data_IF_535050715220
#
_entry.id   IF_535050715220
#
_cell.length_a   1.000
_cell.length_b   1.000
_cell.length_c   1.000
_cell.angle_alpha   90.00
_cell.angle_beta   90.00
_cell.angle_gamma   90.00
#
_symmetry.space_group_name_H-M   'P 1'
#
loop_
_entity.id
_entity.type
_entity.pdbx_description
1 polymer ?
#
# COMPACT_ATOMS: atom_id res chain seq x y z
N UNK A 1 3.28 -2.73 -30.73
CA UNK A 1 3.55 -3.10 -29.12
C UNK A 1 2.78 -1.74 -28.57
N UNK A 2 1.40 -1.95 -28.09
CA UNK A 2 1.06 -0.87 -27.57
C UNK A 2 0.94 -0.98 -26.04
N UNK A 3 1.79 0.49 -25.57
CA UNK A 3 2.76 0.55 -24.34
C UNK A 3 1.71 1.74 -23.19
N UNK A 4 0.48 1.64 -23.17
CA UNK A 4 -0.15 2.26 -22.64
C UNK A 4 -0.76 1.83 -21.21
N UNK A 5 -1.34 0.48 -21.04
CA UNK A 5 -1.01 0.14 -19.70
C UNK A 5 -0.12 0.51 -18.57
N UNK A 6 0.94 0.59 -18.74
CA UNK A 6 2.26 0.55 -17.80
C UNK A 6 3.08 2.05 -17.71
N UNK A 7 2.66 2.93 -18.71
CA UNK A 7 2.97 4.46 -18.05
C UNK A 7 2.56 4.84 -17.14
N UNK A 8 3.08 4.71 -15.69
CA UNK A 8 2.66 5.63 -14.57
C UNK A 8 1.79 7.12 -14.97
N UNK A 9 0.99 7.49 -14.23
CA UNK A 9 0.06 8.68 -14.22
C UNK A 9 1.44 10.05 -14.84
N UNK A 10 2.62 9.52 -13.09
CA UNK A 10 3.53 10.36 -13.15
C UNK A 10 4.38 10.65 -14.60
N UNK A 11 4.94 9.62 -15.30
CA UNK A 11 5.40 9.68 -16.50
C UNK A 11 4.83 10.17 -17.54
N UNK A 12 3.63 9.78 -17.52
CA UNK A 12 2.11 10.53 -18.87
C UNK A 12 2.56 12.15 -18.46
N UNK A 13 2.34 12.37 -17.01
CA UNK A 13 2.57 14.17 -16.65
C UNK A 13 3.56 14.75 -16.77
N UNK A 14 4.64 13.80 -16.81
CA UNK A 14 6.42 14.35 -16.43
C UNK A 14 6.50 14.51 -18.76
N UNK A 15 6.36 13.65 -19.57
CA UNK A 15 6.24 13.85 -20.91
C UNK A 15 5.45 15.11 -21.59
N UNK A 16 4.25 15.12 -20.91
CA UNK A 16 3.37 16.21 -21.32
C UNK A 16 4.00 17.48 -21.21
N UNK A 17 4.76 17.73 -19.70
CA UNK A 17 5.28 19.01 -19.06
C UNK A 17 6.80 19.68 -19.60
N UNK A 18 7.56 18.57 -19.70
CA UNK A 18 9.12 18.60 -20.04
C UNK A 18 9.43 18.19 -21.33
N UNK A 19 8.75 17.17 -22.08
CA UNK A 19 9.03 16.44 -23.08
C UNK A 19 9.41 15.33 -23.32
N UNK A 20 9.67 14.53 -23.89
CA UNK A 20 10.10 13.18 -23.89
C UNK A 20 11.75 12.81 -23.31
N UNK A 21 12.30 13.61 -24.15
CA UNK A 21 13.77 13.79 -23.57
C UNK A 21 14.20 13.97 -22.36
N UNK A 22 13.31 14.72 -21.55
CA UNK A 22 13.53 14.96 -20.39
C UNK A 22 12.92 14.45 -19.61
N UNK A 23 11.80 13.89 -19.58
CA UNK A 23 10.38 13.40 -18.93
C UNK A 23 10.83 12.40 -17.88
N UNK A 24 12.49 11.51 -18.60
CA UNK A 24 12.33 10.23 -18.03
C UNK A 24 13.67 10.60 -16.78
N UNK A 25 14.49 11.50 -16.63
CA UNK A 25 15.25 12.15 -15.70
C UNK A 25 14.66 12.74 -14.92
N UNK A 26 13.33 13.76 -15.11
CA UNK A 26 12.83 14.11 -14.24
C UNK A 26 11.64 12.94 -13.47
N UNK A 27 11.18 12.03 -13.74
CA UNK A 27 10.61 11.25 -13.06
C UNK A 27 12.00 10.52 -12.18
N UNK A 28 12.76 10.17 -12.36
CA UNK A 28 13.78 9.80 -11.94
C UNK A 28 14.31 10.28 -10.83
N UNK A 29 14.39 11.40 -11.13
CA UNK A 29 14.64 12.70 -10.02
C UNK A 29 14.00 13.19 -9.26
N UNK A 30 12.11 12.66 -9.00
CA UNK A 30 11.36 12.90 -8.42
C UNK A 30 11.26 11.79 -7.39
N UNK A 31 11.28 10.48 -7.81
CA UNK A 31 11.43 9.08 -7.27
C UNK A 31 12.46 9.10 -5.96
N UNK A 32 13.59 9.88 -6.47
CA UNK A 32 14.87 9.58 -6.00
C UNK A 32 15.02 10.25 -4.81
N UNK A 33 14.16 11.37 -4.74
CA UNK A 33 14.09 12.46 -4.02
C UNK A 33 12.57 11.79 -3.00
N UNK A 34 11.71 11.36 -3.44
CA UNK A 34 10.71 10.61 -2.60
C UNK A 34 11.04 9.51 -2.10
N UNK A 35 12.06 8.48 -2.32
CA UNK A 35 12.59 7.48 -1.78
C UNK A 35 13.63 7.75 -0.83
N UNK A 36 14.41 8.95 -0.84
CA UNK A 36 15.17 9.20 0.42
C UNK A 36 14.71 10.08 1.56
N UNK A 37 13.34 10.56 0.98
CA UNK A 37 12.79 11.32 1.88
C UNK A 37 11.49 10.39 2.67
N UNK A 38 11.08 9.25 2.69
CA UNK A 38 10.43 8.31 2.53
C UNK A 38 11.32 7.22 3.92
N UNK A 39 12.65 7.29 3.56
CA UNK A 39 13.78 6.57 4.38
C UNK A 39 14.27 6.92 4.90
N UNK A 40 14.16 8.43 5.46
CA UNK A 40 14.76 9.41 6.32
C UNK A 40 13.40 9.43 7.23
N UNK A 41 12.19 9.66 6.97
CA UNK A 41 11.23 9.84 8.04
C UNK A 41 11.37 8.37 8.36
N UNK A 42 10.97 6.97 8.01
CA UNK A 42 10.76 5.60 8.54
C UNK A 42 11.86 5.69 9.36
N UNK A 43 13.38 6.19 9.41
CA UNK A 43 14.52 5.63 9.93
C UNK A 43 14.50 6.10 11.26
N UNK A 44 14.05 7.78 11.05
CA UNK A 44 13.74 8.69 11.98
C UNK A 44 12.82 8.12 12.91
N UNK A 45 11.53 7.48 12.57
CA UNK A 45 10.94 7.54 13.46
C UNK A 45 11.04 5.45 14.46
N UNK A 46 11.22 5.22 13.54
CA UNK A 46 11.75 3.67 14.15
C UNK A 46 13.44 4.40 15.21
N UNK A 47 13.78 4.88 15.27
CA UNK A 47 15.03 5.44 16.09
C UNK A 47 14.37 6.23 17.57
N UNK A 48 13.42 7.31 16.98
CA UNK A 48 12.49 7.79 18.20
C UNK A 48 11.81 6.73 18.75
N UNK A 49 11.09 5.55 18.35
CA UNK A 49 10.10 4.46 18.71
C UNK A 49 11.43 3.90 19.65
N UNK A 50 12.54 3.91 19.20
CA UNK A 50 13.40 2.83 20.05
C UNK A 50 14.44 3.85 21.67
N UNK A 51 14.40 4.91 21.02
CA UNK A 51 14.74 5.61 22.41
C UNK A 51 13.55 6.08 23.38
N UNK A 52 12.29 5.79 23.22
CA UNK A 52 11.28 6.05 23.72
C UNK A 52 10.61 5.13 24.32
N UNK A 53 10.71 3.58 24.05
CA UNK A 53 10.28 3.02 24.26
C UNK A 53 10.85 2.07 25.17
N UNK A 54 11.05 0.69 25.76
CA UNK A 54 11.50 -0.02 26.48
C UNK A 54 11.33 -1.19 25.58
N UNK A 55 12.27 -2.74 25.81
CA UNK A 55 12.15 -4.04 24.83
C UNK A 55 10.59 -4.41 25.15
N UNK A 56 10.02 -4.22 26.64
CA UNK A 56 9.40 -5.09 27.35
C UNK A 56 7.90 -4.49 26.58
N UNK A 57 7.76 -3.17 26.59
CA UNK A 57 6.82 -2.33 25.50
C UNK A 57 6.61 -2.89 24.00
N UNK A 58 7.66 -3.00 23.56
CA UNK A 58 7.83 -3.19 22.33
C UNK A 58 7.21 -4.99 22.01
N UNK A 59 7.78 -5.52 23.00
CA UNK A 59 7.36 -7.18 22.98
C UNK A 59 5.59 -7.15 23.25
N UNK A 60 5.03 -6.64 24.23
CA UNK A 60 4.07 -6.26 24.46
C UNK A 60 3.16 -5.65 23.04
N UNK A 61 3.45 -4.77 22.43
CA UNK A 61 2.76 -4.39 21.19
C UNK A 61 2.63 -5.39 20.69
N UNK A 62 3.79 -6.49 20.11
CA UNK A 62 3.70 -7.07 19.13
C UNK A 62 2.73 -8.49 19.94
N UNK A 63 2.95 -9.11 21.08
CA UNK A 63 1.73 -9.51 21.68
C UNK A 63 0.10 -9.19 20.99
N UNK A 64 0.34 -7.99 21.52
CA UNK A 64 -1.38 -7.49 21.45
C UNK A 64 -1.58 -6.91 20.13
N UNK A 65 -0.38 -7.34 18.99
CA UNK A 65 -0.63 -7.08 17.48
C UNK A 65 -1.27 -5.78 16.87
N UNK A 66 -0.83 -4.37 18.01
CA UNK A 66 -1.14 -3.43 17.46
C UNK A 66 0.01 -2.61 16.98
N UNK A 67 -0.34 -1.62 16.13
CA UNK A 67 1.15 -0.39 15.39
C UNK A 67 1.11 0.22 16.83
N UNK A 68 2.87 0.86 16.90
CA UNK A 68 3.50 1.55 17.71
C UNK A 68 2.14 2.77 18.23
N UNK A 69 2.03 3.15 17.66
CA UNK A 69 1.16 4.94 17.40
C UNK A 69 -0.36 4.05 18.28
N UNK A 70 -0.76 3.23 18.34
CA UNK A 70 -2.11 2.77 19.23
C UNK A 70 -1.58 2.83 20.20
N UNK A 71 -0.29 1.84 20.45
CA UNK A 71 0.25 1.20 21.71
C UNK A 71 0.22 2.44 22.63
N UNK A 72 1.24 3.23 22.26
CA UNK A 72 1.10 4.76 22.80
C UNK A 72 -0.01 5.59 23.41
N UNK A 73 -0.82 5.17 21.96
CA UNK A 73 -2.09 5.93 22.54
C UNK A 73 -2.61 5.58 23.78
N UNK A 74 -2.82 4.67 23.95
CA UNK A 74 -3.51 3.27 24.57
C UNK A 74 -2.85 3.93 26.02
N UNK A 75 -1.48 3.84 26.13
CA UNK A 75 -0.44 3.86 27.61
C UNK A 75 -0.70 5.72 27.82
N UNK A 76 -0.93 6.11 27.01
CA UNK A 76 -0.25 7.52 28.13
C UNK A 76 -1.64 8.62 28.08
N UNK A 77 -2.81 7.24 27.75
CA UNK A 77 -4.23 8.08 27.98
C UNK A 77 -4.15 9.65 27.29
N UNK A 78 -3.65 9.80 26.09
CA UNK A 78 -4.19 11.25 25.71
C UNK A 78 -4.79 11.22 25.12
N UNK A 79 -5.87 12.28 25.00
CA UNK A 79 -7.10 12.29 24.66
C UNK A 79 -6.76 12.61 22.93
N UNK A 80 -6.38 13.39 22.86
CA UNK A 80 -6.11 13.92 21.30
C UNK A 80 -4.68 12.92 20.05
N UNK A 81 -4.04 11.95 20.88
CA UNK A 81 -3.61 11.10 20.47
C UNK A 81 -4.42 9.88 20.43
N UNK A 82 -5.54 9.76 21.76
CA UNK A 82 -6.48 8.32 21.28
C UNK A 82 -7.42 8.65 19.87
N UNK A 83 -7.56 9.90 20.03
CA UNK A 83 -8.87 10.29 18.67
C UNK A 83 -7.97 10.66 17.70
N UNK A 84 -6.84 10.88 17.24
CA UNK A 84 -6.02 11.11 15.57
C UNK A 84 -5.26 9.61 15.74
N UNK A 85 -5.04 8.74 16.39
CA UNK A 85 -4.43 7.28 15.59
C UNK A 85 -5.22 6.66 14.84
N UNK A 86 -6.61 6.79 15.05
CA UNK A 86 -7.62 5.86 14.39
C UNK A 86 -7.51 6.28 13.10
N UNK A 87 -7.79 8.09 12.89
CA UNK A 87 -7.64 8.73 11.43
C UNK A 87 -6.58 8.62 11.03
N UNK A 88 -6.04 8.51 11.29
CA UNK A 88 -4.34 8.68 10.79
C UNK A 88 -4.20 6.69 9.98
N UNK A 89 -4.78 6.40 10.93
CA UNK A 89 -4.33 4.75 10.61
C UNK A 89 -5.24 4.62 9.17
N UNK A 90 -6.49 5.43 9.15
CA UNK A 90 -7.62 4.58 8.41
C UNK A 90 -6.84 5.47 7.43
N UNK A 91 -6.63 6.98 7.03
CA UNK A 91 -6.27 7.37 6.02
C UNK A 91 -4.96 6.92 5.20
N UNK A 92 -4.22 6.70 6.01
CA UNK A 92 -3.25 5.58 5.79
C UNK A 92 -3.30 3.84 5.14
N UNK A 93 -4.11 3.64 5.91
CA UNK A 93 -4.92 2.18 5.06
C UNK A 93 -5.23 2.81 3.80
N UNK A 94 -6.37 3.30 3.72
CA UNK A 94 -6.95 3.77 3.08
C UNK A 94 -6.39 4.33 1.21
N UNK A 95 -4.70 4.49 1.54
CA UNK A 95 -3.98 5.63 0.61
C UNK A 95 -3.50 4.36 0.26
N UNK A 96 -3.00 3.50 0.68
CA UNK A 96 -2.09 2.03 0.52
C UNK A 96 -3.09 1.61 -0.37
N UNK A 97 -4.12 1.49 0.43
CA UNK A 97 -5.24 -0.26 -0.17
C UNK A 97 -5.78 0.59 -1.46
N UNK A 98 -5.54 1.74 -2.27
CA UNK A 98 -6.26 2.09 -3.52
C UNK A 98 -5.07 2.07 -4.26
N UNK A 99 -3.58 2.15 -3.47
CA UNK A 99 -2.45 2.21 -4.83
C UNK A 99 -2.42 0.85 -5.08
N UNK A 100 -2.51 -0.37 -3.87
CA UNK A 100 -2.14 -1.43 -4.18
C UNK A 100 -3.48 -2.50 -5.26
N UNK A 101 -4.87 -2.25 -4.86
CA UNK A 101 -6.11 -2.23 -5.54
C UNK A 101 -5.96 -2.10 -7.05
N UNK A 102 -5.67 -1.26 -7.33
CA UNK A 102 -5.96 -0.51 -8.86
C UNK A 102 -4.59 -1.25 -9.39
N UNK A 103 -3.60 -1.58 -8.99
CA UNK A 103 -2.24 -2.39 -9.87
C UNK A 103 -3.09 -3.82 -9.73
N UNK A 104 -3.60 -4.33 -8.49
CA UNK A 104 -3.94 -5.69 -8.79
C UNK A 104 -5.35 -5.89 -9.89
N UNK A 105 -6.06 -5.11 -9.33
CA UNK A 105 -6.78 -5.02 -10.07
C UNK A 105 -6.65 -5.02 -12.16
N UNK A 106 -6.01 -4.28 -12.40
CA UNK A 106 -5.59 -3.50 -13.69
C UNK A 106 -4.36 -5.07 -14.04
N UNK A 107 -3.62 -5.61 -13.65
CA UNK A 107 -3.22 -6.90 -13.80
C UNK A 107 -3.70 -8.35 -13.82
N UNK A 108 -4.67 -8.56 -12.69
CA UNK A 108 -5.03 -9.61 -12.43
C UNK A 108 -6.60 -9.66 -13.96
N UNK A 109 -6.86 -8.45 -14.07
CA UNK A 109 -7.92 -7.94 -15.45
C UNK A 109 -7.22 -8.32 -16.94
N UNK A 110 -5.77 -8.10 -17.27
CA UNK A 110 -5.14 -8.47 -18.09
C UNK A 110 -4.61 -9.59 -18.28
N UNK A 111 -4.24 -10.27 -17.15
CA UNK A 111 -4.20 -11.76 -16.84
C UNK A 111 -5.30 -12.14 -17.85
N UNK A 112 -6.78 -12.10 -17.26
CA UNK A 112 -7.35 -13.17 -17.24
C UNK A 112 -7.85 -12.76 -18.99
N UNK A 113 -7.95 -11.60 -19.56
CA UNK A 113 -8.58 -11.17 -20.46
C UNK A 113 -7.29 -12.15 -21.89
N UNK A 114 -6.66 -11.82 -21.65
CA UNK A 114 -4.81 -12.72 -21.99
C UNK A 114 -5.16 -13.98 -22.25
N UNK A 115 -5.38 -14.88 -20.99
CA UNK A 115 -5.46 -16.40 -21.13
C UNK A 115 -7.08 -16.79 -21.31
N UNK A 116 -7.67 -16.06 -21.62
CA UNK A 116 -9.01 -16.13 -22.62
C UNK A 116 -8.68 -15.98 -23.82
N UNK A 117 -8.18 -14.97 -24.23
CA UNK A 117 -7.97 -15.01 -25.94
C UNK A 117 -6.99 -15.60 -26.38
N UNK A 118 -6.15 -16.32 -25.43
CA UNK A 118 -5.14 -17.14 -25.76
C UNK A 118 -6.17 -18.45 -26.13
N UNK A 119 -7.43 -18.82 -25.57
CA UNK A 119 -8.14 -19.93 -25.64
C UNK A 119 -9.29 -19.52 -26.66
N UNK A 120 -9.52 -18.34 -27.69
CA UNK A 120 -10.06 -18.12 -28.22
C UNK A 120 -11.57 -17.57 -27.61
N UNK A 121 -11.56 -17.12 -26.41
CA UNK A 121 -12.69 -17.21 -25.92
C UNK A 121 -12.65 -15.32 -25.86
N UNK A 122 -13.89 -14.66 -26.02
CA UNK A 122 -14.00 -13.15 -25.24
C UNK A 122 -14.95 -12.97 -24.51
N UNK A 123 -14.04 -13.01 -22.97
CA UNK A 123 -15.32 -13.12 -21.74
C UNK A 123 -15.55 -11.54 -21.49
N UNK A 124 -17.07 -11.58 -21.39
CA UNK A 124 -18.09 -10.31 -21.28
C UNK A 124 -16.95 -9.31 -20.17
N UNK A 125 -16.55 -7.89 -20.34
CA UNK A 125 -15.90 -7.10 -19.18
C UNK A 125 -16.55 -7.00 -17.57
N UNK A 126 -17.98 -7.28 -17.82
CA UNK A 126 -18.57 -7.16 -16.50
C UNK A 126 -18.46 -7.98 -15.95
N UNK A 127 -18.41 -9.23 -16.27
CA UNK A 127 -18.32 -10.75 -15.31
C UNK A 127 -16.80 -10.67 -14.95
N UNK A 128 -15.78 -9.83 -15.75
CA UNK A 128 -14.36 -9.95 -15.44
C UNK A 128 -14.07 -9.71 -14.47
N UNK A 129 -14.68 -7.71 -14.29
CA UNK A 129 -14.81 -7.00 -13.29
C UNK A 129 -15.14 -7.20 -12.09
N UNK A 130 -16.46 -8.03 -11.90
CA UNK A 130 -17.25 -8.72 -10.52
C UNK A 130 -16.21 -9.41 -10.12
N UNK A 131 -15.88 -10.26 -11.10
CA UNK A 131 -15.26 -11.56 -10.41
C UNK A 131 -13.98 -11.19 -9.88
N UNK A 132 -12.71 -10.13 -10.30
CA UNK A 132 -12.06 -9.57 -9.87
C UNK A 132 -12.31 -8.77 -8.32
N UNK A 133 -13.47 -8.36 -8.56
CA UNK A 133 -13.84 -7.28 -6.97
C UNK A 133 -14.76 -8.30 -6.04
N UNK A 134 -14.85 -9.63 -6.39
CA UNK A 134 -15.47 -10.81 -5.50
C UNK A 134 -14.63 -11.15 -4.79
N UNK A 135 -13.23 -11.40 -5.64
CA UNK A 135 -11.89 -12.14 -4.93
C UNK A 135 -10.93 -11.35 -4.14
N UNK A 136 -10.74 -10.10 -4.48
CA UNK A 136 -10.20 -8.73 -3.78
C UNK A 136 -10.84 -9.19 -2.54
N UNK A 137 -12.53 -8.57 -2.70
CA UNK A 137 -12.90 -8.36 -1.20
C UNK A 137 -13.41 -9.54 -0.19
N UNK A 138 -13.34 -10.85 -0.67
CA UNK A 138 -13.55 -12.21 0.10
C UNK A 138 -12.40 -12.62 0.99
N UNK A 139 -11.21 -11.75 -0.28
CA UNK A 139 -9.71 -12.27 0.28
C UNK A 139 -9.29 -11.20 1.32
N UNK A 140 -9.51 -9.84 1.36
CA UNK A 140 -9.02 -9.22 2.34
C UNK A 140 -10.26 -9.54 3.48
N UNK A 141 -11.60 -9.68 3.28
CA UNK A 141 -12.45 -9.97 4.40
C UNK A 141 -11.95 -11.48 5.55
N UNK A 142 -11.28 -11.96 4.67
CA UNK A 142 -10.66 -13.14 5.25
C UNK A 142 -9.55 -12.98 6.12
N UNK A 143 -8.62 -12.22 5.41
CA UNK A 143 -7.18 -11.87 6.02
C UNK A 143 -7.63 -10.45 7.29
N UNK A 144 -8.79 -10.14 7.28
CA UNK A 144 -9.35 -9.18 8.30
C UNK A 144 -9.73 -9.75 9.60
N UNK A 145 -10.35 -10.92 9.17
CA UNK A 145 -11.17 -12.29 10.01
C UNK A 145 -10.23 -12.83 10.58
N UNK A 146 -8.86 -13.33 10.45
CA UNK A 146 -8.02 -14.09 10.43
C UNK A 146 -7.21 -13.44 11.47
N UNK A 147 -6.97 -12.11 11.16
CA UNK A 147 -6.16 -11.03 11.53
C UNK A 147 -4.38 -11.70 12.38
N UNK A 148 -4.02 -11.65 10.91
CA UNK A 148 -2.61 -12.43 10.94
C UNK A 148 -1.68 -11.26 11.89
N UNK A 149 -0.94 -12.09 12.18
CA UNK A 149 0.78 -10.73 12.85
C UNK A 149 0.95 -10.38 11.64
N UNK A 150 1.20 -9.04 11.57
CA UNK A 150 2.13 -8.18 10.86
C UNK A 150 3.36 -8.82 10.85
N UNK A 151 4.48 -8.62 11.89
CA UNK A 151 5.58 -8.70 11.91
C UNK A 151 5.49 -10.75 12.03
N UNK A 152 4.74 -11.50 11.89
CA UNK A 152 4.49 -12.80 12.13
C UNK A 152 5.26 -13.26 10.16
N UNK A 153 4.29 -12.07 9.34
CA UNK A 153 4.29 -12.26 7.89
C UNK A 153 6.23 -11.54 7.66
N UNK A 154 6.29 -10.63 8.11
CA UNK A 154 7.49 -9.77 8.02
C UNK A 154 8.79 -10.98 8.11
N UNK A 155 8.54 -11.57 9.65
CA UNK A 155 9.15 -12.45 9.94
C UNK A 155 9.88 -13.64 9.74
N UNK A 156 8.87 -13.95 8.37
CA UNK A 156 8.84 -15.66 7.87
C UNK A 156 9.85 -15.58 6.96
#
# INVERSE_FOLDING_TARGET
FNHYPIISPMVVRQKQRYGLALAEGKCAQIQRYGILLMTVVVLFFVLSCVLSLSPQQLAEAKAQNLSILSYLANQYDTPIIAWLSPIIAFVAITKSFLGHYIGAYESLRDLILEAAAARGKKPGIRLVDAVILVFMVLTCWFAAYKNPSILGIIEC
#
